data_IF_150072352209
#
_entry.id   IF_150072352209
#
_cell.length_a   1.000
_cell.length_b   1.000
_cell.length_c   1.000
_cell.angle_alpha   90.00
_cell.angle_beta   90.00
_cell.angle_gamma   90.00
#
_symmetry.space_group_name_H-M   'P 1'
#
loop_
_entity.id
_entity.type
_entity.pdbx_description
1 polymer ?
#
# COMPACT_ATOMS: atom_id res chain seq x y z
N UNK A 1 57.56 37.88 -5.81
CA UNK A 1 57.41 36.76 -6.81
C UNK A 1 56.77 35.36 -6.31
N UNK A 2 57.78 34.73 -5.28
CA UNK A 2 57.37 33.34 -4.75
C UNK A 2 56.13 33.68 -4.12
N UNK A 3 55.35 34.58 -3.12
CA UNK A 3 54.20 34.69 -2.81
C UNK A 3 52.87 34.72 -3.83
N UNK A 4 53.30 35.26 -4.71
CA UNK A 4 51.89 35.44 -5.72
C UNK A 4 51.83 34.09 -6.61
N UNK A 5 52.72 33.34 -6.73
CA UNK A 5 52.94 31.97 -7.40
C UNK A 5 52.00 30.85 -6.52
N UNK A 6 52.26 30.91 -5.20
CA UNK A 6 51.92 30.19 -4.07
C UNK A 6 49.97 29.99 -4.08
N UNK A 7 49.79 31.32 -3.92
CA UNK A 7 48.34 32.03 -4.03
C UNK A 7 47.42 31.26 -5.52
N UNK A 8 48.31 31.51 -6.53
CA UNK A 8 47.85 30.77 -8.07
C UNK A 8 48.13 29.76 -8.20
N UNK A 9 48.69 28.34 -6.95
CA UNK A 9 48.48 27.42 -7.24
C UNK A 9 47.59 26.54 -6.58
N UNK A 10 46.68 27.37 -5.20
CA UNK A 10 45.92 26.85 -3.92
C UNK A 10 44.60 27.30 -4.99
N UNK A 11 44.77 27.91 -5.86
CA UNK A 11 43.38 28.12 -6.76
C UNK A 11 42.69 27.09 -7.40
N UNK A 12 44.05 26.07 -8.09
CA UNK A 12 43.81 24.60 -8.75
C UNK A 12 43.48 23.19 -8.11
N UNK A 13 43.29 23.19 -6.28
CA UNK A 13 42.97 21.82 -6.00
C UNK A 13 41.93 22.11 -5.67
N UNK A 14 40.79 23.07 -5.95
CA UNK A 14 39.05 22.96 -5.80
C UNK A 14 39.01 21.55 -7.08
N UNK A 15 38.74 20.43 -6.42
CA UNK A 15 37.93 19.49 -6.68
C UNK A 15 36.76 19.82 -7.35
N UNK A 16 36.68 20.28 -8.67
CA UNK A 16 35.53 20.28 -9.01
C UNK A 16 34.68 19.18 -9.02
N UNK A 17 33.48 19.10 -7.84
CA UNK A 17 32.70 17.71 -7.63
C UNK A 17 32.21 17.92 -9.00
N UNK A 18 32.15 17.29 -10.24
CA UNK A 18 31.09 17.02 -11.07
C UNK A 18 30.49 16.21 -10.88
N UNK A 19 29.36 16.20 -10.83
CA UNK A 19 27.94 15.74 -10.55
C UNK A 19 27.95 14.39 -11.61
N UNK A 20 28.44 13.44 -11.27
CA UNK A 20 28.58 12.23 -12.10
C UNK A 20 27.35 11.38 -12.19
N UNK A 21 26.25 12.52 -13.17
CA UNK A 21 25.38 12.05 -14.26
C UNK A 21 26.31 11.55 -15.45
N UNK A 22 25.71 10.06 -15.26
CA UNK A 22 26.88 9.17 -16.66
C UNK A 22 25.68 10.11 -18.31
N UNK A 23 26.42 10.49 -19.02
CA UNK A 23 25.55 11.02 -19.74
C UNK A 23 24.43 10.11 -20.51
N UNK A 24 23.29 10.55 -20.76
CA UNK A 24 22.51 9.53 -21.06
C UNK A 24 21.20 8.86 -19.61
N UNK A 25 22.34 9.08 -19.12
CA UNK A 25 21.06 8.58 -17.68
C UNK A 25 19.77 9.53 -17.37
N UNK A 26 18.55 8.83 -17.42
CA UNK A 26 17.50 9.66 -16.90
C UNK A 26 17.30 9.51 -15.41
N UNK A 27 17.53 10.73 -14.93
CA UNK A 27 16.61 10.89 -13.87
C UNK A 27 15.11 10.87 -13.41
N UNK A 28 14.45 10.51 -12.66
CA UNK A 28 13.06 10.93 -12.96
C UNK A 28 12.92 11.67 -11.49
N UNK A 29 12.01 12.59 -11.75
CA UNK A 29 12.01 13.73 -10.64
C UNK A 29 10.64 13.62 -9.90
N UNK A 30 10.11 12.80 -8.85
CA UNK A 30 8.69 12.01 -8.83
C UNK A 30 8.76 13.35 -7.90
N UNK A 31 7.13 13.64 -7.71
CA UNK A 31 6.70 15.06 -6.55
C UNK A 31 6.37 14.20 -5.56
N UNK A 32 7.28 14.14 -4.37
CA UNK A 32 7.72 13.93 -3.07
C UNK A 32 6.40 14.10 -1.95
N UNK A 33 6.27 15.43 -2.25
CA UNK A 33 5.25 16.54 -1.44
C UNK A 33 4.37 15.83 -1.05
N UNK A 34 3.98 15.27 -1.61
CA UNK A 34 2.43 15.29 -1.46
C UNK A 34 2.22 13.12 -1.38
N UNK A 35 1.77 13.31 0.23
CA UNK A 35 2.12 11.77 0.19
C UNK A 35 0.10 11.00 0.02
N UNK A 36 -0.16 10.34 -0.31
CA UNK A 36 -1.86 9.74 -0.52
C UNK A 36 -1.93 8.69 0.74
N UNK A 37 -0.73 7.53 1.10
CA UNK A 37 -0.92 6.71 1.58
C UNK A 37 0.44 6.47 2.09
N UNK A 38 0.05 5.90 3.38
CA UNK A 38 1.45 5.64 4.35
C UNK A 38 1.66 4.05 4.71
N UNK A 39 2.24 3.55 5.27
CA UNK A 39 2.77 2.39 5.91
C UNK A 39 3.84 2.22 6.31
N UNK A 40 4.21 1.11 7.84
CA UNK A 40 5.33 1.48 8.75
C UNK A 40 5.38 0.01 9.33
N UNK A 41 6.66 -0.31 9.20
CA UNK A 41 7.22 -1.54 9.84
C UNK A 41 8.08 -1.13 10.65
N UNK A 42 8.65 -2.17 11.46
CA UNK A 42 9.54 -1.78 12.43
C UNK A 42 10.22 -0.72 12.27
N UNK A 43 11.46 -0.56 11.59
CA UNK A 43 12.55 -0.06 11.37
C UNK A 43 12.58 0.89 9.45
N UNK A 44 11.05 0.85 8.78
CA UNK A 44 10.95 1.46 7.54
C UNK A 44 9.87 2.55 7.40
N UNK A 45 9.58 3.24 7.11
CA UNK A 45 8.49 3.90 6.61
C UNK A 45 8.43 3.72 5.03
N UNK A 46 7.15 3.41 4.44
CA UNK A 46 6.34 3.57 3.10
C UNK A 46 5.67 4.78 3.26
N UNK A 47 6.06 5.69 2.16
CA UNK A 47 5.30 6.69 1.54
C UNK A 47 4.65 6.75 0.02
N UNK A 48 3.64 6.61 -0.17
CA UNK A 48 2.65 6.54 -1.47
C UNK A 48 2.66 7.78 -1.89
N UNK A 49 3.20 8.26 -3.17
CA UNK A 49 2.72 9.58 -4.30
C UNK A 49 1.97 8.57 -5.15
N UNK A 50 1.17 9.86 -6.00
CA UNK A 50 0.82 9.38 -6.84
C UNK A 50 1.35 8.61 -8.39
N UNK A 51 2.79 8.93 -7.99
CA UNK A 51 3.35 8.47 -9.33
C UNK A 51 4.58 7.47 -8.75
N UNK A 52 5.11 6.96 -7.15
CA UNK A 52 5.95 6.45 -6.94
C UNK A 52 5.33 5.96 -5.36
N UNK A 53 6.38 5.43 -5.01
CA UNK A 53 6.53 4.84 -3.58
C UNK A 53 8.04 5.03 -2.90
N UNK A 54 8.32 6.04 -1.93
CA UNK A 54 9.53 5.67 -0.88
C UNK A 54 9.64 5.00 0.24
N UNK A 55 10.54 4.50 0.46
CA UNK A 55 11.12 4.13 1.91
C UNK A 55 12.11 4.78 2.07
N UNK A 56 11.69 4.70 3.32
CA UNK A 56 12.46 5.62 4.44
C UNK A 56 12.66 4.60 5.45
N UNK A 57 14.44 4.11 5.86
CA UNK A 57 14.64 3.21 6.66
C UNK A 57 15.29 4.42 8.07
N UNK A 58 14.75 4.03 8.84
CA UNK A 58 14.88 4.79 9.92
C UNK A 58 15.82 4.56 11.23
N UNK A 59 16.97 3.98 10.67
CA UNK A 59 18.08 3.76 11.52
C UNK A 59 19.09 4.43 10.57
N UNK A 60 18.91 4.30 9.51
CA UNK A 60 20.38 5.05 8.84
C UNK A 60 19.71 6.83 8.17
N UNK A 61 18.10 6.80 7.68
CA UNK A 61 17.56 7.61 6.96
C UNK A 61 18.02 7.30 5.45
N UNK A 62 18.26 6.47 5.47
CA UNK A 62 18.62 5.98 3.61
C UNK A 62 16.93 5.66 3.14
N UNK A 63 16.80 6.55 1.73
CA UNK A 63 15.74 6.17 0.72
C UNK A 63 16.21 5.51 -0.33
N UNK A 64 14.59 5.24 -0.60
CA UNK A 64 14.69 3.96 -2.27
C UNK A 64 13.40 4.65 -2.23
N UNK A 65 13.56 4.37 -3.76
CA UNK A 65 12.54 4.54 -4.36
C UNK A 65 11.49 3.51 -5.25
N UNK A 66 10.46 3.38 -5.24
CA UNK A 66 10.12 2.50 -6.56
C UNK A 66 9.04 3.55 -7.36
N UNK A 67 9.11 2.89 -8.39
CA UNK A 67 8.38 3.74 -9.72
C UNK A 67 8.14 2.87 -10.68
N UNK A 68 7.58 2.94 -11.93
CA UNK A 68 7.28 2.51 -13.13
C UNK A 68 8.95 2.25 -13.64
N UNK A 69 9.52 3.32 -13.47
CA UNK A 69 10.99 3.47 -14.56
C UNK A 69 11.84 2.48 -13.90
N UNK A 70 11.47 2.15 -12.82
CA UNK A 70 12.04 1.18 -11.84
C UNK A 70 11.77 -0.64 -11.36
N UNK A 71 10.76 -0.40 -11.90
CA UNK A 71 9.89 -1.75 -11.88
C UNK A 71 8.69 -2.24 -11.47
N UNK A 72 7.63 -1.21 -11.04
CA UNK A 72 6.33 -1.27 -11.02
C UNK A 72 5.87 -1.15 -11.76
N UNK A 73 4.54 -2.18 -11.77
CA UNK A 73 3.66 -2.19 -13.04
C UNK A 73 2.95 -1.36 -13.54
N UNK A 74 2.82 -0.59 -12.74
CA UNK A 74 1.78 0.70 -13.01
C UNK A 74 1.72 2.38 -12.53
N UNK A 75 1.17 3.01 -12.58
CA UNK A 75 1.51 4.48 -12.34
C UNK A 75 -0.13 4.81 -11.67
N UNK A 76 -0.18 5.94 -11.09
CA UNK A 76 -1.24 6.08 -9.86
C UNK A 76 -1.57 4.87 -8.61
N UNK A 77 -0.37 5.51 -7.90
CA UNK A 77 -0.68 4.60 -6.78
C UNK A 77 -1.62 4.77 -5.96
N UNK A 78 -2.66 4.45 -5.00
CA UNK A 78 -3.66 4.73 -4.62
C UNK A 78 -3.81 4.25 -3.07
N UNK A 79 -3.31 3.18 -2.98
CA UNK A 79 -3.05 2.79 -1.50
C UNK A 79 -1.78 1.91 -1.05
N UNK A 80 -1.18 1.72 0.25
CA UNK A 80 -0.26 0.92 0.43
C UNK A 80 -0.28 0.40 1.83
N UNK A 81 -0.02 -1.30 1.79
CA UNK A 81 0.19 -1.64 3.03
C UNK A 81 1.46 -2.76 3.24
N UNK A 82 1.49 -2.87 4.29
CA UNK A 82 3.03 -4.02 4.51
C UNK A 82 2.69 -4.48 5.69
N UNK A 83 3.47 -6.04 5.37
CA UNK A 83 3.86 -7.10 6.33
C UNK A 83 4.92 -6.79 6.99
N UNK A 84 5.10 -6.20 8.45
CA UNK A 84 6.81 -6.16 9.00
C UNK A 84 6.99 -7.53 8.96
N UNK A 85 5.97 -8.65 9.33
CA UNK A 85 6.70 -9.90 9.81
C UNK A 85 7.34 -10.92 8.60
N UNK A 86 6.52 -11.01 7.27
CA UNK A 86 7.28 -11.17 6.15
C UNK A 86 7.79 -10.55 4.90
N UNK A 87 8.04 -8.96 5.60
CA UNK A 87 8.68 -8.07 4.77
C UNK A 87 8.31 -7.81 3.41
N UNK A 88 6.82 -7.96 3.19
CA UNK A 88 6.27 -7.47 1.88
C UNK A 88 5.12 -6.13 1.58
N UNK A 89 5.58 -5.55 0.89
CA UNK A 89 4.89 -4.29 0.65
C UNK A 89 3.61 -4.85 -0.67
N UNK A 90 2.36 -4.38 -0.18
CA UNK A 90 1.12 -4.28 -0.91
C UNK A 90 1.03 -2.63 -1.54
N UNK A 91 0.62 -3.03 -2.60
CA UNK A 91 1.02 -1.62 -3.41
C UNK A 91 -1.07 -1.94 -4.43
N UNK A 92 -1.71 -0.82 -4.16
CA UNK A 92 -2.91 -0.35 -5.31
C UNK A 92 -2.65 0.35 -6.22
N UNK A 93 -2.79 0.33 -6.97
CA UNK A 93 -3.01 1.46 -8.00
C UNK A 93 -4.64 1.82 -8.51
N UNK A 94 -4.78 3.06 -9.13
CA UNK A 94 -6.66 3.68 -9.08
C UNK A 94 -7.01 2.57 -10.12
N UNK A 95 -6.46 2.11 -11.37
CA UNK A 95 -7.39 1.49 -11.69
C UNK A 95 -7.17 -0.10 -11.09
N UNK A 96 -7.20 -0.13 -10.20
CA UNK A 96 -7.26 -1.64 -9.47
C UNK A 96 -6.20 -2.79 -9.49
N UNK A 97 -5.60 -2.30 -10.18
CA UNK A 97 -3.78 -3.13 -10.24
C UNK A 97 -3.52 -3.54 -9.17
N UNK A 98 -2.44 -4.52 -8.44
CA UNK A 98 -1.94 -4.58 -7.57
C UNK A 98 -0.57 -5.08 -7.89
N UNK A 99 0.17 -4.41 -7.39
CA UNK A 99 1.61 -5.34 -6.99
C UNK A 99 2.45 -5.80 -5.42
N UNK A 100 2.78 -6.28 -5.73
CA UNK A 100 3.32 -7.03 -4.54
C UNK A 100 4.90 -6.80 -4.66
N UNK A 101 5.79 -6.36 -3.73
CA UNK A 101 6.84 -6.39 -3.45
C UNK A 101 7.64 -6.81 -2.09
N UNK A 102 8.22 -8.10 -2.92
CA UNK A 102 9.07 -9.22 -1.85
C UNK A 102 10.03 -9.59 -1.99
N UNK A 103 11.29 -9.35 -1.12
CA UNK A 103 12.57 -9.98 -1.45
C UNK A 103 13.54 -8.57 -2.60
N UNK A 104 12.90 -7.79 -2.62
CA UNK A 104 13.59 -6.91 -3.94
C UNK A 104 12.78 -7.23 -5.26
N UNK A 105 11.81 -7.95 -5.11
CA UNK A 105 11.39 -8.44 -6.45
C UNK A 105 9.67 -8.00 -6.21
N UNK A 106 9.24 -7.14 -7.86
CA UNK A 106 8.19 -6.88 -8.16
C UNK A 106 6.74 -7.80 -8.49
N UNK A 107 6.03 -8.04 -8.22
CA UNK A 107 4.95 -9.25 -8.74
C UNK A 107 3.61 -8.64 -8.86
N UNK A 108 3.36 -8.65 -10.23
CA UNK A 108 1.98 -7.95 -10.51
C UNK A 108 1.08 -9.17 -10.07
N UNK A 109 0.10 -8.55 -9.80
CA UNK A 109 -1.35 -9.36 -9.65
C UNK A 109 -2.71 -8.24 -10.47
N UNK A 110 -2.77 -8.46 -11.62
CA UNK A 110 -4.03 -7.84 -12.33
C UNK A 110 -5.09 -8.48 -12.58
N UNK A 111 -5.39 -9.47 -11.77
CA UNK A 111 -6.65 -10.55 -11.37
C UNK A 111 -7.92 -8.86 -11.20
N UNK A 112 -8.25 -8.06 -10.36
CA UNK A 112 -9.29 -7.30 -10.00
C UNK A 112 -9.19 -6.41 -11.26
N UNK A 113 -8.18 -6.18 -11.62
CA UNK A 113 -8.02 -4.90 -12.78
C UNK A 113 -8.54 -5.63 -14.18
N UNK A 114 -8.55 -7.00 -14.63
CA UNK A 114 -8.54 -7.59 -15.51
C UNK A 114 -10.25 -8.36 -15.33
N UNK A 115 -10.77 -8.45 -14.22
CA UNK A 115 -12.11 -9.13 -13.94
C UNK A 115 -13.09 -8.29 -14.29
N UNK A 116 -14.15 -8.87 -14.71
CA UNK A 116 -15.23 -8.18 -15.15
C UNK A 116 -16.41 -7.98 -13.66
N UNK A 117 -16.00 -7.02 -13.29
CA UNK A 117 -17.30 -6.96 -11.43
C UNK A 117 -17.93 -5.76 -11.43
N UNK A 118 -18.94 -6.40 -11.12
CA UNK A 118 -20.39 -5.35 -11.04
C UNK A 118 -19.83 -4.45 -9.91
N UNK A 119 -20.27 -3.12 -9.94
CA UNK A 119 -19.71 -2.20 -8.95
C UNK A 119 -17.99 -1.32 -9.15
N UNK A 120 -18.08 -0.64 -8.32
CA UNK A 120 -16.74 0.34 -8.30
C UNK A 120 -15.26 -0.85 -7.96
N UNK A 121 -14.07 -0.96 -8.58
CA UNK A 121 -13.52 -1.87 -8.39
C UNK A 121 -12.20 -0.89 -7.51
N UNK A 122 -12.37 0.28 -6.79
CA UNK A 122 -11.37 1.12 -6.09
C UNK A 122 -11.01 0.29 -5.01
N UNK A 123 -9.77 0.33 -5.01
CA UNK A 123 -9.35 -0.33 -3.22
C UNK A 123 -9.39 1.15 -2.86
N UNK A 124 -10.15 1.23 -1.56
CA UNK A 124 -10.40 2.46 -0.63
C UNK A 124 -9.15 1.94 0.83
N UNK A 125 -8.95 1.05 1.14
CA UNK A 125 -7.90 0.40 2.34
C UNK A 125 -7.39 -0.48 2.19
N UNK A 126 -6.29 -0.47 2.82
CA UNK A 126 -5.55 -1.76 2.93
C UNK A 126 -4.78 -2.23 4.06
N UNK A 127 -5.41 -3.60 4.94
CA UNK A 127 -5.27 -3.93 6.20
C UNK A 127 -4.51 -5.01 6.31
N UNK A 128 -3.56 -5.14 6.92
CA UNK A 128 -2.32 -6.59 6.73
C UNK A 128 -2.28 -7.08 7.97
N UNK A 129 -2.51 -8.21 8.27
CA UNK A 129 -1.88 -9.07 9.53
C UNK A 129 -1.81 -10.54 9.06
N UNK A 130 -0.69 -11.03 9.53
CA UNK A 130 -0.08 -12.19 10.01
C UNK A 130 -0.14 -12.73 8.14
N UNK A 131 0.78 -11.85 7.10
CA UNK A 131 0.43 -12.79 5.79
C UNK A 131 -0.79 -12.55 5.14
N UNK A 132 -1.74 -12.05 5.54
CA UNK A 132 -2.82 -11.67 4.80
C UNK A 132 -2.84 -10.20 4.63
N UNK A 133 -3.41 -9.64 3.43
CA UNK A 133 -4.07 -8.19 3.03
C UNK A 133 -5.57 -8.16 2.89
N UNK A 134 -6.29 -7.71 3.76
CA UNK A 134 -7.82 -6.84 3.67
C UNK A 134 -7.98 -6.22 2.36
N UNK A 135 -8.10 -6.28 1.28
CA UNK A 135 -8.22 -4.99 0.57
C UNK A 135 -9.39 -4.79 0.46
N UNK A 136 -10.29 -3.07 0.90
CA UNK A 136 -11.59 -3.18 1.41
C UNK A 136 -12.08 -2.08 -0.25
N UNK A 137 -12.71 -2.84 -1.14
CA UNK A 137 -13.17 -2.48 -2.60
C UNK A 137 -14.37 -1.88 -2.62
N UNK A 138 -15.06 -1.23 -3.22
CA UNK A 138 -15.97 -0.64 -3.32
C UNK A 138 -17.54 -1.80 -3.95
N UNK A 139 -16.85 -3.42 -3.91
CA UNK A 139 -17.72 -4.34 -4.32
C UNK A 139 -18.08 -5.45 -3.51
N UNK A 140 -16.73 -4.78 -2.23
CA UNK A 140 -16.22 -5.96 -1.30
C UNK A 140 -15.38 -6.11 -0.88
N UNK A 141 -14.85 -7.09 0.28
CA UNK A 141 -13.66 -6.96 1.03
C UNK A 141 -12.97 -8.21 0.31
N UNK A 142 -11.41 -7.98 -0.41
CA UNK A 142 -10.85 -9.18 -0.85
C UNK A 142 -9.66 -9.75 0.38
N UNK A 143 -9.82 -11.25 0.23
CA UNK A 143 -8.20 -11.15 1.31
C UNK A 143 -7.36 -11.69 -0.27
N UNK A 144 -6.24 -11.14 0.21
CA UNK A 144 -5.03 -11.34 -0.61
C UNK A 144 -3.82 -12.63 0.43
N UNK A 145 -3.96 -13.77 0.10
CA UNK A 145 -2.76 -13.83 1.01
C UNK A 145 -1.32 -13.80 0.17
N UNK A 146 -0.68 -13.17 0.90
CA UNK A 146 0.81 -12.33 0.36
C UNK A 146 1.85 -13.86 0.09
N UNK A 147 1.78 -14.82 1.08
CA UNK A 147 3.01 -15.80 0.96
C UNK A 147 2.46 -16.77 -0.21
N UNK A 148 1.38 -16.98 -1.15
CA UNK A 148 1.08 -17.57 -1.99
C UNK A 148 0.99 -16.37 -3.22
N UNK A 149 0.72 -15.56 -3.04
CA UNK A 149 0.90 -14.03 -4.07
C UNK A 149 -0.63 -14.54 -4.78
N UNK A 150 -1.35 -14.43 -4.32
CA UNK A 150 -3.00 -15.05 -4.93
C UNK A 150 -4.05 -14.26 -3.94
N UNK A 151 -5.34 -13.91 -4.66
CA UNK A 151 -6.53 -13.61 -4.30
C UNK A 151 -7.25 -14.77 -3.97
N UNK A 152 -7.41 -15.10 -2.31
CA UNK A 152 -7.93 -16.40 -2.08
C UNK A 152 -9.23 -16.35 -1.65
N UNK A 153 -9.74 -15.50 -1.27
CA UNK A 153 -11.14 -14.62 -1.08
C UNK A 153 -11.98 -14.06 -1.25
N UNK A 154 -13.68 -13.95 -1.52
CA UNK A 154 -13.64 -12.66 -1.51
C UNK A 154 -15.20 -12.30 -1.03
N UNK A 155 -14.84 -11.15 0.17
CA UNK A 155 -16.37 -11.72 1.38
C UNK A 155 -17.07 -10.36 0.90
N UNK A 156 -18.11 -10.36 1.59
CA UNK A 156 -19.61 -9.53 1.48
C UNK A 156 -20.31 -8.88 2.55
N UNK A 157 -19.57 -7.92 3.41
CA UNK A 157 -19.98 -7.56 4.79
C UNK A 157 -21.58 -7.04 4.67
N UNK A 158 -22.63 -6.99 5.25
CA UNK A 158 -23.24 -6.38 4.98
C UNK A 158 -25.16 -7.02 5.16
N UNK A 159 -26.31 -6.52 4.59
CA UNK A 159 -27.52 -7.06 4.94
C UNK A 159 -28.17 -8.23 3.32
N UNK A 160 -27.60 -8.00 2.31
CA UNK A 160 -28.13 -8.82 1.48
C UNK A 160 -27.77 -8.44 0.05
N UNK A 161 -27.05 -7.50 0.11
CA UNK A 161 -26.64 -6.72 -0.83
C UNK A 161 -25.34 -7.10 -1.67
N UNK A 162 -25.32 -7.77 -3.22
CA UNK A 162 -24.25 -8.51 -3.59
C UNK A 162 -23.26 -7.18 -3.83
N UNK A 163 -23.49 -5.76 -3.74
CA UNK A 163 -22.55 -4.83 -4.07
C UNK A 163 -22.22 -3.46 -2.69
N UNK A 164 -21.66 -4.17 -1.80
CA UNK A 164 -21.64 -2.69 0.04
C UNK A 164 -19.64 -2.28 -0.67
N UNK A 165 -19.93 -1.02 -0.63
CA UNK A 165 -18.76 -0.42 -0.47
C UNK A 165 -18.08 -0.19 0.54
N UNK A 166 -17.25 -1.66 1.11
CA UNK A 166 -15.99 -1.31 2.17
C UNK A 166 -14.95 -0.23 2.39
N UNK A 167 -15.20 0.20 3.13
CA UNK A 167 -14.30 1.65 3.30
C UNK A 167 -12.84 1.77 4.14
N UNK A 168 -13.29 0.60 5.27
CA UNK A 168 -12.30 0.24 6.04
C UNK A 168 -12.28 -1.14 6.48
N UNK A 169 -11.05 -1.80 6.60
CA UNK A 169 -11.34 -2.84 7.50
C UNK A 169 -9.91 -3.46 8.33
N UNK A 170 -10.50 -3.93 9.66
CA UNK A 170 -9.66 -4.32 10.37
C UNK A 170 -9.59 -5.77 10.55
N UNK A 171 -8.86 -6.30 11.48
CA UNK A 171 -8.57 -8.21 11.38
C UNK A 171 -7.32 -8.25 12.58
N UNK A 172 -7.88 -9.75 13.00
CA UNK A 172 -7.37 -10.39 14.12
C UNK A 172 -7.87 -11.89 13.39
N UNK A 173 -6.93 -12.86 14.36
CA UNK A 173 -6.87 -14.18 14.33
C UNK A 173 -8.52 -14.48 14.04
N UNK A 174 -9.35 -14.23 15.20
CA UNK A 174 -10.77 -15.01 15.00
C UNK A 174 -11.77 -13.97 14.31
N UNK A 175 -11.49 -12.53 14.06
CA UNK A 175 -12.67 -11.70 13.83
C UNK A 175 -11.94 -10.66 12.73
N UNK A 176 -13.28 -10.16 11.63
CA UNK A 176 -12.48 -9.29 10.78
C UNK A 176 -13.84 -8.09 10.87
N UNK A 177 -13.69 -7.19 11.13
CA UNK A 177 -14.42 -5.74 11.21
C UNK A 177 -14.18 -4.66 9.91
N UNK A 178 -15.54 -4.75 9.62
CA UNK A 178 -15.10 -3.90 8.17
C UNK A 178 -16.88 -3.07 8.46
N UNK A 179 -15.88 -1.78 8.08
CA UNK A 179 -17.09 -0.29 7.83
C UNK A 179 -17.33 -0.04 6.41
N UNK A 180 -19.04 -0.18 6.45
CA UNK A 180 -19.30 0.04 4.84
C UNK A 180 -20.14 1.21 4.56
N UNK A 181 -20.31 1.71 3.49
CA UNK A 181 -21.58 2.92 3.04
C UNK A 181 -22.59 2.44 3.58
N UNK A 182 -23.08 1.02 4.10
CA UNK A 182 -24.36 0.55 5.07
C UNK A 182 -23.98 0.07 6.34
N UNK A 183 -23.10 0.67 6.68
CA UNK A 183 -22.85 0.60 8.32
C UNK A 183 -21.59 -0.27 8.62
N UNK A 184 -21.49 -0.65 9.53
CA UNK A 184 -20.24 -1.45 10.26
C UNK A 184 -21.04 -3.02 10.16
N UNK A 185 -20.03 -4.48 10.08
CA UNK A 185 -20.09 -5.42 10.30
C UNK A 185 -18.91 -6.01 10.76
N UNK A 186 -19.57 -6.88 11.95
CA UNK A 186 -18.42 -8.21 12.15
C UNK A 186 -18.47 -9.65 11.36
N UNK A 187 -17.40 -9.87 11.36
CA UNK A 187 -17.52 -11.53 10.92
C UNK A 187 -16.84 -12.74 11.48
N UNK A 188 -16.59 -13.34 11.96
CA UNK A 188 -16.00 -14.34 12.60
C UNK A 188 -15.17 -15.06 11.73
N UNK A 189 -14.01 -15.30 12.17
CA UNK A 189 -12.61 -16.37 11.61
C UNK A 189 -12.85 -17.55 12.50
N UNK A 190 -13.78 -18.52 12.12
CA UNK A 190 -14.13 -19.97 12.83
C UNK A 190 -14.61 -21.07 11.74
N UNK A 191 -13.87 -22.08 11.90
CA UNK A 191 -14.86 -23.53 11.47
C UNK A 191 -16.17 -23.50 10.95
N UNK A 192 -16.82 -23.42 9.89
CA UNK A 192 -18.00 -23.35 9.54
C UNK A 192 -19.19 -22.02 9.10
N UNK A 193 -18.16 -21.01 9.62
CA UNK A 193 -18.44 -19.47 8.80
C UNK A 193 -17.71 -19.38 7.38
N UNK A 194 -18.90 -19.06 6.63
CA UNK A 194 -18.45 -18.62 5.24
C UNK A 194 -18.57 -16.46 4.68
N UNK A 195 -17.83 -16.20 5.29
CA UNK A 195 -17.77 -14.92 5.15
C UNK A 195 -17.73 -14.29 3.75
N UNK A 196 -18.15 -15.13 2.66
CA UNK A 196 -18.01 -14.94 1.31
C UNK A 196 -20.32 -14.97 1.44
N UNK A 197 -20.72 -15.40 2.29
CA UNK A 197 -21.94 -15.34 2.54
C UNK A 197 -22.46 -13.83 3.25
N UNK A 198 -22.91 -13.41 3.31
CA UNK A 198 -23.91 -11.75 3.78
C UNK A 198 -24.28 -12.72 5.32
N UNK A 199 -24.63 -13.57 5.50
CA UNK A 199 -25.82 -13.67 6.23
C UNK A 199 -24.56 -14.25 7.80
N UNK A 200 -23.25 -14.17 7.25
CA UNK A 200 -22.72 -14.59 8.40
C UNK A 200 -21.89 -13.43 8.74
N UNK A 201 -22.40 -12.07 8.25
CA UNK A 201 -21.26 -11.26 8.53
C UNK A 201 -23.14 -10.44 10.10
N UNK A 202 -22.13 -9.73 10.89
CA UNK A 202 -23.26 -9.03 11.99
C UNK A 202 -23.53 -7.85 12.29
N UNK A 203 -24.51 -6.88 11.78
CA UNK A 203 -24.20 -5.55 11.90
C UNK A 203 -23.59 -5.13 13.51
N UNK A 204 -22.74 -4.37 13.61
CA UNK A 204 -21.86 -4.25 14.25
C UNK A 204 -22.28 -1.88 15.34
N UNK A 205 -22.12 -1.90 15.89
CA UNK A 205 -22.07 -0.69 16.19
C UNK A 205 -20.84 -0.46 17.23
N UNK A 206 -19.87 0.73 17.13
CA UNK A 206 -18.95 1.05 18.19
C UNK A 206 -19.76 1.93 19.02
N UNK A 207 -20.41 2.60 19.01
CA UNK A 207 -21.36 3.49 19.57
C UNK A 207 -22.80 3.43 19.78
N UNK A 208 -23.43 2.78 21.03
CA UNK A 208 -24.71 2.94 21.38
C UNK A 208 -24.68 4.38 22.04
N UNK A 209 -25.06 5.38 21.41
CA UNK A 209 -25.66 6.28 21.85
C UNK A 209 -24.88 6.90 23.09
N UNK A 210 -24.18 8.13 23.11
CA UNK A 210 -23.88 8.69 24.40
C UNK A 210 -25.55 9.39 24.71
N UNK A 211 -25.51 9.06 26.12
CA UNK A 211 -26.64 9.71 26.85
C UNK A 211 -26.76 11.33 26.21
N UNK A 212 -27.62 12.24 26.12
CA UNK A 212 -27.39 13.46 25.79
C UNK A 212 -27.42 13.75 27.65
N UNK A 213 -26.22 14.60 28.08
CA UNK A 213 -25.67 14.84 29.17
C UNK A 213 -26.85 16.04 29.01
#
# INVERSE_FOLDING_TARGET
MIRLFVCFLLFFVSKAWSQNSVIGSWKTHHPYSISSSLAMGKSEIYSASLMSVFKMDLDNFSITTYSKSNGLSDVGVSKIGFDSINNILVIAYNNSNLDIIKNGRVINLPDIKNKIIVGDKKINHIFVHNGIAYLSAGFGLLKLDLIKEEISDTYYPGNGLSTNNVLATWANEMEIFAATSQGDFQGKIEAGTNLANFADWKAFKIIESIPNS
#
